data_IF_036581448997
#
_entry.id   IF_036581448997
#
_cell.length_a   1.000
_cell.length_b   1.000
_cell.length_c   1.000
_cell.angle_alpha   90.00
_cell.angle_beta   90.00
_cell.angle_gamma   90.00
#
_symmetry.space_group_name_H-M   'P 1'
#
loop_
_entity.id
_entity.type
_entity.pdbx_description
1 polymer ?
#
# COMPACT_ATOMS: atom_id res chain seq x y z
N UNK A 1 -27.58 22.95 -5.91
CA UNK A 1 -27.68 23.54 -7.19
C UNK A 1 -28.55 22.41 -7.30
N UNK A 2 -29.92 22.71 -6.74
CA UNK A 2 -31.24 22.07 -8.33
C UNK A 2 -31.63 22.19 -9.28
N UNK A 3 -32.53 21.72 -10.16
CA UNK A 3 -33.28 22.48 -11.46
C UNK A 3 -34.15 23.39 -10.59
N UNK A 4 -34.79 23.68 -9.48
CA UNK A 4 -35.25 24.92 -8.88
C UNK A 4 -34.52 26.00 -8.28
N UNK A 5 -33.36 25.85 -8.16
CA UNK A 5 -32.68 27.10 -7.77
C UNK A 5 -31.09 26.34 -6.38
N UNK A 6 -30.20 27.62 -5.55
CA UNK A 6 -29.88 27.39 -4.49
C UNK A 6 -30.33 27.10 -3.20
N UNK A 7 -29.80 25.71 -2.83
CA UNK A 7 -30.87 25.56 -1.23
C UNK A 7 -29.43 24.96 -0.51
N UNK A 8 -29.43 25.98 0.78
CA UNK A 8 -28.22 25.36 1.59
C UNK A 8 -27.95 23.93 1.86
N UNK A 9 -27.21 23.51 2.20
CA UNK A 9 -27.04 22.39 2.65
C UNK A 9 -25.72 22.16 3.41
N UNK A 10 -25.75 20.92 4.26
CA UNK A 10 -24.86 20.46 5.39
C UNK A 10 -23.93 19.20 4.56
N UNK A 11 -22.78 19.29 4.73
CA UNK A 11 -22.04 18.12 4.46
C UNK A 11 -20.97 17.86 5.39
N UNK A 12 -20.57 16.41 5.44
CA UNK A 12 -19.85 16.17 5.87
C UNK A 12 -18.50 15.12 5.45
N UNK A 13 -17.37 15.34 5.80
CA UNK A 13 -16.16 14.26 5.08
C UNK A 13 -16.23 13.08 5.57
N UNK A 14 -15.53 12.55 4.93
CA UNK A 14 -15.22 10.92 5.52
C UNK A 14 -13.83 10.41 4.66
N UNK A 15 -12.92 10.12 5.45
CA UNK A 15 -11.76 9.68 4.42
C UNK A 15 -11.87 8.75 3.50
N UNK A 16 -11.77 8.58 2.69
CA UNK A 16 -11.58 7.59 1.58
C UNK A 16 -11.12 6.45 2.00
N UNK A 17 -11.82 5.32 1.91
CA UNK A 17 -11.24 3.71 2.30
C UNK A 17 -11.25 2.74 0.83
N UNK A 18 -11.69 3.88 -1.03
CA UNK A 18 -11.67 3.25 -1.53
C UNK A 18 -10.39 2.30 -2.70
N UNK A 19 -9.88 3.68 -2.00
CA UNK A 19 -8.39 3.36 -2.83
C UNK A 19 -7.45 2.11 -1.70
N UNK A 20 -7.93 2.27 -0.35
CA UNK A 20 -7.14 1.65 0.42
C UNK A 20 -7.54 -0.05 1.08
N UNK A 21 -8.72 -0.24 0.06
CA UNK A 21 -9.14 -1.30 0.20
C UNK A 21 -8.62 -1.98 -1.25
N UNK A 22 -8.04 -1.56 -1.83
CA UNK A 22 -7.49 -2.07 -3.15
C UNK A 22 -6.06 -2.44 -2.63
N UNK A 23 -5.37 -1.70 -1.87
CA UNK A 23 -3.92 -2.57 -1.26
C UNK A 23 -4.22 -3.40 -0.17
N UNK A 24 -5.16 -3.55 0.09
CA UNK A 24 -5.43 -5.05 1.40
C UNK A 24 -6.28 -5.82 -0.19
N UNK A 25 -6.64 -5.70 -0.81
CA UNK A 25 -7.04 -6.80 -2.13
C UNK A 25 -5.77 -6.99 -2.46
N UNK A 26 -4.36 -6.20 -2.83
CA UNK A 26 -3.07 -6.54 -3.26
C UNK A 26 -2.30 -7.54 -2.29
N UNK A 27 -2.97 -7.19 -1.16
CA UNK A 27 -2.16 -7.69 0.04
C UNK A 27 -2.55 -9.53 -0.02
N UNK A 28 -4.04 -9.69 -0.33
CA UNK A 28 -4.31 -10.77 -0.30
C UNK A 28 -3.62 -12.01 -1.57
N UNK A 29 -3.73 -11.14 -2.95
CA UNK A 29 -2.84 -11.33 -4.13
C UNK A 29 -1.77 -11.72 -3.82
N UNK A 30 -0.63 -11.16 -3.14
CA UNK A 30 0.91 -11.49 -3.05
C UNK A 30 0.52 -12.48 -1.90
N UNK A 31 -0.19 -12.50 -0.79
CA UNK A 31 -0.42 -14.30 -0.47
C UNK A 31 -0.55 -15.12 -0.58
N UNK A 32 -1.41 -15.08 -2.07
CA UNK A 32 -1.84 -15.87 -2.76
C UNK A 32 -1.15 -16.67 -4.08
N UNK A 33 -0.24 -16.07 -4.19
CA UNK A 33 1.11 -15.92 -4.89
C UNK A 33 2.41 -16.72 -3.89
N UNK A 34 2.06 -16.45 -2.92
CA UNK A 34 2.93 -16.93 -1.70
C UNK A 34 4.56 -16.21 -2.07
N UNK A 35 4.34 -14.90 -2.24
CA UNK A 35 5.45 -13.59 -1.86
C UNK A 35 4.80 -12.71 -0.90
N UNK A 36 5.92 -12.59 -0.14
CA UNK A 36 6.12 -11.86 1.29
C UNK A 36 5.21 -10.53 0.81
N UNK A 37 4.55 -10.45 1.43
CA UNK A 37 4.44 -8.81 1.50
C UNK A 37 4.96 -7.63 1.74
N UNK A 38 5.47 -6.91 0.98
CA UNK A 38 5.91 -5.38 1.32
C UNK A 38 4.44 -4.25 1.59
N UNK A 39 4.74 -3.66 2.68
CA UNK A 39 3.94 -2.29 2.97
C UNK A 39 4.45 -1.68 1.93
N UNK A 40 3.18 -0.81 1.93
CA UNK A 40 3.31 0.07 0.22
C UNK A 40 3.09 1.63 1.14
N UNK A 41 3.56 2.78 0.63
CA UNK A 41 4.05 3.97 1.45
C UNK A 41 2.83 4.04 0.63
N UNK A 42 1.33 4.64 1.10
CA UNK A 42 0.15 5.04 1.02
C UNK A 42 -0.56 6.34 1.61
N UNK A 43 0.73 7.33 1.32
CA UNK A 43 0.50 8.18 1.81
C UNK A 43 -0.38 8.86 1.10
N UNK A 44 -0.88 9.43 -0.09
CA UNK A 44 -1.55 10.27 -0.64
C UNK A 44 -3.05 9.86 -0.70
N UNK A 45 -3.18 8.39 -0.49
CA UNK A 45 -4.13 7.36 -0.20
C UNK A 45 -5.11 8.11 1.07
N UNK A 46 -3.97 8.00 2.05
CA UNK A 46 -4.76 8.66 3.82
C UNK A 46 -5.28 9.97 3.49
N UNK A 47 -4.88 11.08 2.41
CA UNK A 47 -5.50 12.57 2.15
C UNK A 47 -6.38 12.13 1.62
N UNK A 48 -7.27 11.07 1.18
CA UNK A 48 -8.48 11.26 -0.01
C UNK A 48 -9.52 11.62 0.88
N UNK A 49 -10.21 12.38 0.65
CA UNK A 49 -11.83 12.72 1.46
C UNK A 49 -12.88 12.19 0.41
N UNK A 50 -13.88 11.52 0.40
CA UNK A 50 -15.29 11.89 -0.15
C UNK A 50 -16.22 12.40 0.78
N UNK A 51 -17.15 13.06 0.05
CA UNK A 51 -18.34 14.35 0.34
C UNK A 51 -19.07 14.04 0.44
N UNK A 52 -19.97 14.15 1.76
CA UNK A 52 -21.30 13.60 1.83
C UNK A 52 -22.15 14.38 2.19
N UNK A 53 -23.26 14.52 1.55
CA UNK A 53 -24.67 15.19 1.76
C UNK A 53 -25.15 14.72 3.13
N UNK A 54 -25.45 15.44 3.88
CA UNK A 54 -25.42 15.52 5.31
C UNK A 54 -27.57 15.15 5.37
N UNK A 55 -27.69 16.76 4.60
CA UNK A 55 -29.53 17.48 4.91
C UNK A 55 -29.27 18.47 4.01
N UNK A 56 -30.00 18.77 3.54
CA UNK A 56 -30.72 19.99 2.92
C UNK A 56 -31.64 20.77 3.27
N UNK A 57 -31.64 22.07 3.58
CA UNK A 57 -32.56 23.13 4.19
C UNK A 57 -33.74 22.87 3.17
N UNK A 58 -34.86 22.44 3.30
CA UNK A 58 -36.11 22.69 2.49
C UNK A 58 -36.20 21.78 1.18
N UNK A 59 -35.30 20.70 1.22
CA UNK A 59 -36.25 19.77 0.41
C UNK A 59 -35.97 18.13 1.23
N UNK A 60 -37.14 18.28 1.25
CA UNK A 60 -38.29 17.46 1.37
C UNK A 60 -37.63 15.85 0.52
N UNK A 61 -37.42 14.25 1.34
CA UNK A 61 -37.16 13.31 0.82
C UNK A 61 -38.10 12.95 -0.73
N UNK A 62 -39.60 13.50 -0.64
CA UNK A 62 -40.28 13.31 -1.18
C UNK A 62 -40.55 13.97 -2.58
N UNK A 63 -39.60 15.17 -2.85
CA UNK A 63 -39.47 16.13 -3.89
C UNK A 63 -38.34 15.20 -4.52
N UNK A 64 -39.03 15.09 -5.79
CA UNK A 64 -37.82 14.28 -6.61
C UNK A 64 -36.67 14.45 -7.61
N UNK A 65 -36.59 16.06 -7.12
CA UNK A 65 -35.63 17.41 -7.59
C UNK A 65 -34.41 16.34 -7.56
N UNK A 66 -33.64 16.61 -9.22
CA UNK A 66 -31.94 16.22 -9.23
C UNK A 66 -31.09 17.17 -8.70
N UNK A 67 -30.32 16.60 -7.85
CA UNK A 67 -29.43 17.83 -7.96
C UNK A 67 -28.33 17.64 -9.14
N UNK A 68 -28.00 18.59 -9.05
CA UNK A 68 -27.04 18.81 -10.57
C UNK A 68 -25.90 19.50 -10.56
N UNK A 69 -25.41 19.91 -9.25
CA UNK A 69 -24.29 20.80 -8.77
C UNK A 69 -24.64 21.07 -7.53
N UNK A 70 -23.07 20.35 -6.91
CA UNK A 70 -22.86 20.39 -5.49
C UNK A 70 -21.32 21.39 -5.27
N UNK A 71 -21.93 22.63 -4.48
CA UNK A 71 -20.56 23.87 -4.40
C UNK A 71 -20.33 23.36 -2.68
N UNK A 72 -19.43 23.31 -2.82
CA UNK A 72 -18.81 23.23 -0.95
C UNK A 72 -17.89 24.18 -0.87
N UNK A 73 -18.08 25.21 -0.03
CA UNK A 73 -16.80 26.28 1.13
C UNK A 73 -16.29 25.35 2.09
N UNK A 74 -15.06 25.72 1.68
CA UNK A 74 -14.56 25.07 2.77
C UNK A 74 -13.23 25.94 3.47
N UNK A 75 -13.56 27.64 3.28
CA UNK A 75 -12.91 28.47 3.79
C UNK A 75 -11.18 28.45 3.71
N UNK A 76 -10.22 28.15 5.09
CA UNK A 76 -9.46 28.02 5.09
C UNK A 76 -8.92 27.07 4.23
N UNK A 77 -9.64 25.82 4.13
CA UNK A 77 -8.57 24.90 3.87
C UNK A 77 -8.57 25.01 2.41
N UNK A 78 -9.75 25.58 1.70
CA UNK A 78 -9.73 25.72 -0.04
C UNK A 78 -8.50 25.89 -0.78
N UNK A 79 -7.21 26.74 -0.46
CA UNK A 79 -6.03 26.19 -0.98
C UNK A 79 -5.64 24.95 -0.78
N UNK A 80 -5.30 24.33 -0.14
CA UNK A 80 -4.69 22.99 0.03
C UNK A 80 -5.67 21.65 -0.54
N UNK A 81 -6.84 21.95 -1.25
CA UNK A 81 -7.70 21.42 -1.61
C UNK A 81 -7.26 20.71 -3.50
N UNK A 82 -7.30 19.67 -3.72
CA UNK A 82 -7.12 18.87 -4.95
C UNK A 82 -8.07 18.26 -5.97
N UNK A 83 -8.85 18.83 -5.80
CA UNK A 83 -10.01 18.03 -6.87
C UNK A 83 -9.60 17.04 -8.26
N UNK A 84 -10.48 16.24 -8.06
CA UNK A 84 -10.55 15.27 -9.26
C UNK A 84 -9.05 14.49 -9.75
N UNK A 85 -8.27 14.30 -8.41
CA UNK A 85 -6.85 13.69 -8.01
C UNK A 85 -7.22 11.80 -7.95
N UNK A 86 -6.68 11.51 -9.08
CA UNK A 86 -6.80 9.94 -9.33
C UNK A 86 -5.13 9.27 -9.04
N UNK A 87 -4.54 8.43 -8.23
CA UNK A 87 -3.40 7.88 -7.81
C UNK A 87 -2.78 7.30 -8.73
N UNK A 88 -2.14 7.82 -9.30
CA UNK A 88 -0.88 6.66 -10.14
C UNK A 88 -0.26 5.51 -9.63
N UNK A 89 -0.23 4.38 -10.22
CA UNK A 89 0.60 3.65 -9.85
C UNK A 89 1.07 2.69 -10.83
N UNK A 90 2.49 1.78 -10.47
CA UNK A 90 3.03 0.73 -11.42
C UNK A 90 2.44 -0.30 -12.06
N UNK A 91 1.37 -0.35 -11.41
CA UNK A 91 0.51 -1.72 -11.52
C UNK A 91 -0.55 -1.67 -12.60
N UNK A 92 -0.61 -2.72 -13.85
CA UNK A 92 -1.81 -2.77 -14.82
C UNK A 92 -1.87 -4.31 -14.95
N UNK A 93 -3.55 -3.92 -15.09
CA UNK A 93 -4.29 -5.69 -14.99
C UNK A 93 -3.96 -6.09 -16.94
N UNK A 94 -3.90 -7.17 -17.03
CA UNK A 94 -2.98 -7.60 -18.07
C UNK A 94 -3.89 -9.21 -18.06
N UNK A 95 -4.63 -9.77 -19.26
CA UNK A 95 -5.13 -11.20 -19.12
C UNK A 95 -4.10 -11.89 -20.57
N UNK A 96 -3.62 -13.15 -19.83
CA UNK A 96 -2.67 -14.01 -20.67
C UNK A 96 -3.48 -15.06 -20.90
N UNK A 97 -3.40 -15.79 -22.04
CA UNK A 97 -3.88 -17.06 -21.87
C UNK A 97 -2.67 -18.24 -22.15
N UNK A 98 -3.15 -19.40 -21.26
CA UNK A 98 -1.66 -20.30 -21.74
C UNK A 98 -2.30 -20.81 -23.27
N UNK A 99 -0.57 -20.96 -23.61
CA UNK A 99 -0.34 -21.71 -25.30
C UNK A 99 -0.61 -23.18 -25.54
N UNK A 100 -0.41 -23.88 -24.18
CA UNK A 100 -0.67 -25.36 -24.10
C UNK A 100 -1.18 -25.82 -23.01
N UNK A 101 -1.67 -27.11 -22.96
CA UNK A 101 -2.13 -28.02 -22.32
C UNK A 101 -1.47 -27.97 -21.03
N UNK A 102 -1.53 -27.81 -19.59
CA UNK A 102 -0.97 -27.85 -18.43
C UNK A 102 -0.24 -29.15 -18.32
N UNK A 103 1.05 -29.46 -17.71
CA UNK A 103 1.92 -30.23 -17.66
C UNK A 103 1.98 -30.74 -16.57
N UNK A 104 1.64 -32.02 -16.09
CA UNK A 104 1.17 -32.98 -15.05
C UNK A 104 2.06 -32.86 -14.29
N UNK A 105 2.24 -32.18 -12.70
CA UNK A 105 3.52 -32.33 -11.71
C UNK A 105 3.84 -34.05 -11.48
N UNK A 106 4.70 -34.19 -10.49
CA UNK A 106 4.94 -35.63 -10.31
C UNK A 106 3.97 -36.20 -9.40
N UNK A 107 3.40 -34.99 -8.45
CA UNK A 107 2.12 -35.89 -7.50
C UNK A 107 1.01 -36.13 -8.20
N UNK A 108 0.88 -36.32 -9.33
CA UNK A 108 -0.20 -36.50 -10.49
C UNK A 108 -1.53 -36.00 -9.88
N UNK A 109 -1.41 -34.95 -8.87
CA UNK A 109 -2.59 -33.89 -8.68
C UNK A 109 -2.53 -32.37 -9.17
N UNK A 110 -1.39 -32.05 -8.88
CA UNK A 110 -1.30 -30.68 -9.61
C UNK A 110 -0.98 -30.78 -11.20
N UNK A 111 -1.04 -29.82 -11.86
CA UNK A 111 -0.87 -29.20 -12.97
C UNK A 111 0.07 -28.34 -13.35
N UNK A 112 0.89 -27.74 -14.12
CA UNK A 112 1.38 -26.62 -14.44
C UNK A 112 1.15 -25.78 -15.71
N UNK A 113 1.10 -24.80 -15.45
CA UNK A 113 0.78 -23.71 -16.47
C UNK A 113 1.70 -22.96 -16.81
N UNK A 114 2.37 -22.90 -18.14
CA UNK A 114 3.21 -22.07 -18.39
C UNK A 114 3.02 -20.94 -19.70
N UNK A 115 3.50 -19.83 -19.07
CA UNK A 115 2.85 -18.33 -20.04
C UNK A 115 4.38 -18.40 -20.50
N UNK A 116 4.65 -18.41 -21.83
CA UNK A 116 6.02 -17.45 -22.36
C UNK A 116 6.44 -16.11 -22.41
N UNK A 117 7.84 -16.23 -22.32
CA UNK A 117 8.66 -14.90 -21.56
C UNK A 117 7.43 -13.77 -23.00
N UNK A 118 7.61 -14.99 -24.43
CA UNK A 118 7.17 -13.23 -25.58
C UNK A 118 5.81 -12.93 -25.12
N UNK A 119 4.95 -13.34 -24.67
CA UNK A 119 3.58 -13.01 -24.18
C UNK A 119 3.41 -12.06 -22.79
N UNK A 120 4.79 -11.88 -22.67
CA UNK A 120 5.25 -11.19 -21.34
C UNK A 120 5.39 -10.17 -21.77
N UNK A 121 5.98 -8.38 -21.26
CA UNK A 121 6.42 -7.36 -21.12
C UNK A 121 7.85 -7.91 -20.57
N UNK A 122 8.70 -7.51 -21.07
CA UNK A 122 10.39 -8.21 -20.48
C UNK A 122 10.69 -6.49 -19.25
N UNK A 123 10.92 -7.65 -18.70
CA UNK A 123 11.94 -6.60 -17.36
C UNK A 123 10.55 -6.28 -16.31
N UNK A 124 9.59 -6.64 -16.98
CA UNK A 124 7.61 -6.35 -15.60
C UNK A 124 8.15 -7.67 -15.00
N UNK A 125 7.20 -7.44 -13.70
CA UNK A 125 7.17 -8.83 -12.68
C UNK A 125 5.40 -8.79 -13.05
N UNK A 126 5.16 -10.49 -12.04
CA UNK A 126 3.69 -10.66 -12.70
C UNK A 126 3.25 -11.46 -11.53
N UNK A 127 1.82 -11.52 -10.98
CA UNK A 127 0.67 -11.67 -10.17
C UNK A 127 0.01 -12.21 -10.61
N UNK A 128 -0.80 -13.69 -9.55
CA UNK A 128 -1.77 -14.31 -10.43
C UNK A 128 -2.45 -13.20 -9.81
N UNK A 129 -4.18 -12.70 -10.49
CA UNK A 129 -4.62 -11.76 -9.56
C UNK A 129 -6.20 -12.62 -8.71
N UNK A 130 -6.16 -13.71 -9.84
CA UNK A 130 -7.44 -14.42 -8.88
C UNK A 130 -7.31 -15.14 -8.33
N UNK A 131 -7.78 -14.78 -7.29
CA UNK A 131 -8.39 -15.22 -5.77
C UNK A 131 -8.99 -16.43 -5.89
N UNK A 132 -9.91 -17.09 -7.22
CA UNK A 132 -10.77 -18.30 -7.03
C UNK A 132 -9.93 -19.30 -7.40
N UNK A 133 -9.10 -19.27 -7.22
CA UNK A 133 -8.24 -20.75 -7.56
C UNK A 133 -6.94 -20.44 -6.69
N UNK A 134 -6.99 -21.80 -5.77
CA UNK A 134 -6.06 -22.13 -4.96
C UNK A 134 -4.47 -22.68 -5.87
N UNK A 135 -3.35 -21.65 -5.87
CA UNK A 135 -2.19 -21.77 -6.17
C UNK A 135 -1.58 -22.12 -5.30
N UNK A 136 -0.60 -23.31 -5.89
CA UNK A 136 0.55 -24.17 -5.02
C UNK A 136 1.68 -23.52 -5.12
N UNK A 137 2.00 -22.60 -6.42
CA UNK A 137 3.47 -21.92 -6.77
C UNK A 137 3.22 -21.00 -7.88
N UNK A 138 4.19 -20.19 -7.57
CA UNK A 138 4.06 -19.45 -8.86
C UNK A 138 5.77 -18.85 -8.86
N UNK A 139 6.24 -19.46 -10.18
CA UNK A 139 7.68 -18.78 -10.10
C UNK A 139 8.17 -18.43 -11.66
N UNK A 140 8.83 -17.17 -11.71
CA UNK A 140 9.19 -16.81 -12.87
C UNK A 140 11.00 -17.47 -13.08
N UNK A 141 10.98 -17.97 -14.24
CA UNK A 141 12.10 -19.28 -14.83
C UNK A 141 12.70 -18.54 -16.24
N UNK A 142 13.86 -17.87 -16.18
CA UNK A 142 13.89 -17.60 -17.90
C UNK A 142 13.06 -16.99 -18.76
N UNK A 143 12.62 -15.89 -17.93
CA UNK A 143 11.36 -14.91 -18.40
C UNK A 143 10.02 -15.54 -18.38
N UNK A 144 9.74 -17.03 -18.38
CA UNK A 144 8.75 -18.08 -18.47
C UNK A 144 7.97 -17.65 -17.02
N UNK A 145 6.23 -17.57 -16.49
CA UNK A 145 6.07 -17.59 -16.02
C UNK A 145 5.02 -18.90 -15.74
N UNK A 146 5.67 -19.54 -14.44
CA UNK A 146 4.95 -21.08 -14.47
C UNK A 146 4.37 -20.91 -12.75
N UNK A 147 2.91 -21.39 -13.29
CA UNK A 147 1.77 -21.65 -12.72
C UNK A 147 1.36 -22.86 -12.09
N UNK A 148 1.63 -23.41 -10.74
CA UNK A 148 1.20 -24.67 -10.24
C UNK A 148 0.11 -24.63 -9.95
N UNK A 149 -1.02 -25.13 -10.21
CA UNK A 149 -2.49 -25.37 -9.78
C UNK A 149 -2.97 -26.70 -9.61
N UNK A 150 -4.10 -26.86 -9.68
CA UNK A 150 -5.34 -27.57 -9.92
C UNK A 150 -5.84 -28.17 -11.19
N UNK A 151 -5.50 -27.12 -12.21
CA UNK A 151 -6.59 -26.82 -12.90
C UNK A 151 -5.78 -27.83 -14.17
N UNK A 152 -6.46 -28.86 -14.68
CA UNK A 152 -6.51 -29.20 -15.77
C UNK A 152 -6.32 -28.76 -17.19
N UNK A 153 -7.50 -28.23 -17.71
CA UNK A 153 -7.32 -27.72 -18.94
C UNK A 153 -6.49 -26.27 -19.28
N UNK A 154 -6.54 -25.70 -20.06
CA UNK A 154 -6.20 -24.46 -21.02
C UNK A 154 -7.21 -22.98 -20.08
N UNK A 155 -6.29 -22.15 -19.16
CA UNK A 155 -6.61 -21.50 -18.47
C UNK A 155 -6.19 -20.12 -19.08
N UNK A 156 -7.44 -19.09 -19.14
CA UNK A 156 -6.91 -17.35 -19.35
C UNK A 156 -6.48 -16.66 -17.72
N UNK A 157 -5.40 -16.86 -17.41
CA UNK A 157 -5.25 -15.97 -16.40
C UNK A 157 -5.11 -14.55 -15.96
N UNK A 158 -5.75 -13.99 -15.22
CA UNK A 158 -5.69 -12.23 -15.05
C UNK A 158 -4.49 -11.94 -14.36
N UNK A 159 -3.56 -11.48 -14.63
CA UNK A 159 -2.41 -11.20 -13.98
C UNK A 159 -2.45 -9.40 -13.76
N UNK A 160 -1.75 -9.44 -12.77
CA UNK A 160 -1.27 -7.85 -12.25
C UNK A 160 0.18 -7.90 -12.65
N UNK A 161 0.57 -6.97 -13.29
CA UNK A 161 1.76 -6.72 -14.04
C UNK A 161 2.34 -5.70 -13.26
N UNK A 162 3.69 -5.50 -12.79
CA UNK A 162 4.10 -4.75 -12.36
C UNK A 162 5.29 -4.36 -13.06
N UNK A 163 5.16 -2.62 -13.10
CA UNK A 163 5.84 -2.05 -14.29
C UNK A 163 7.35 -1.36 -13.65
N UNK A 164 8.49 -1.82 -14.26
CA UNK A 164 9.50 -1.14 -13.88
C UNK A 164 9.27 0.69 -13.61
N UNK A 165 10.42 1.40 -12.35
CA UNK A 165 10.04 2.70 -12.55
C UNK A 165 10.46 3.50 -14.14
N UNK A 166 9.50 4.11 -14.26
CA UNK A 166 9.73 4.66 -15.42
C UNK A 166 10.43 5.56 -15.26
N UNK A 167 12.01 5.97 -15.11
CA UNK A 167 12.96 7.36 -14.72
C UNK A 167 12.51 8.42 -15.29
N UNK A 168 11.96 8.26 -16.48
CA UNK A 168 11.89 9.74 -17.30
C UNK A 168 9.98 10.31 -16.73
N UNK A 169 9.34 10.14 -16.56
CA UNK A 169 7.91 10.83 -16.13
C UNK A 169 8.35 11.62 -14.95
N UNK A 170 7.84 13.00 -15.31
CA UNK A 170 8.36 14.22 -14.78
C UNK A 170 6.58 14.17 -13.72
N UNK A 171 6.42 14.24 -12.51
CA UNK A 171 5.05 14.58 -11.82
C UNK A 171 5.44 15.47 -10.99
N UNK A 172 3.95 16.43 -10.96
CA UNK A 172 3.98 17.48 -10.14
C UNK A 172 4.27 17.11 -8.86
N UNK A 173 3.65 15.45 -8.40
CA UNK A 173 3.57 15.14 -7.23
C UNK A 173 5.03 13.73 -6.78
N UNK A 174 5.63 13.98 -6.32
CA UNK A 174 6.54 13.06 -6.34
C UNK A 174 6.11 11.51 -5.96
N UNK A 175 6.66 10.37 -6.87
CA UNK A 175 6.33 8.94 -6.71
C UNK A 175 6.60 8.55 -5.42
N UNK A 176 5.95 8.18 -4.08
CA UNK A 176 6.59 7.47 -3.36
C UNK A 176 6.73 6.21 -3.95
N UNK A 177 8.52 5.59 -3.33
CA UNK A 177 8.88 4.54 -3.43
C UNK A 177 8.50 3.74 -1.98
N UNK A 178 8.43 2.16 -2.35
CA UNK A 178 8.49 1.31 -0.99
C UNK A 178 9.31 0.35 -1.05
N UNK A 179 10.11 0.10 -2.12
CA UNK A 179 11.68 -0.68 -2.75
C UNK A 179 12.74 0.08 -1.91
N UNK A 180 12.95 -0.38 -0.59
CA UNK A 180 14.55 -0.10 -0.23
C UNK A 180 15.59 0.03 -1.30
N UNK A 181 16.69 0.91 -1.30
CA UNK A 181 17.61 0.73 -2.25
C UNK A 181 18.56 -0.30 -2.21
N UNK A 182 18.94 -0.46 -2.90
CA UNK A 182 19.45 -1.71 -3.53
C UNK A 182 21.29 -1.12 -2.79
N UNK A 183 21.77 -2.18 -1.79
CA UNK A 183 23.00 -2.40 -0.66
C UNK A 183 22.93 -3.86 -0.33
N UNK A 184 24.72 -3.57 -0.47
CA UNK A 184 25.34 -5.13 -0.23
C UNK A 184 25.05 -5.69 0.98
N UNK A 185 24.58 -4.90 2.09
CA UNK A 185 23.78 -5.35 3.56
C UNK A 185 22.54 -5.70 3.12
N UNK A 186 21.17 -5.07 2.50
CA UNK A 186 20.28 -5.70 2.04
C UNK A 186 20.30 -7.13 0.95
N UNK A 187 21.06 -7.04 -0.03
CA UNK A 187 21.59 -8.18 -0.35
C UNK A 187 21.75 -9.73 0.46
N UNK A 188 22.83 -9.23 1.57
CA UNK A 188 23.09 -9.96 2.32
C UNK A 188 21.96 -10.62 3.45
N UNK A 189 21.10 -9.84 3.74
CA UNK A 189 20.20 -10.07 4.71
C UNK A 189 19.14 -10.79 3.86
N UNK A 190 18.48 -10.65 3.02
CA UNK A 190 18.06 -11.12 1.73
C UNK A 190 18.50 -12.54 1.61
N UNK A 191 19.52 -12.92 1.60
CA UNK A 191 20.22 -14.28 1.41
C UNK A 191 20.55 -15.00 3.12
N UNK A 192 20.54 -14.16 3.54
CA UNK A 192 20.73 -15.32 5.07
C UNK A 192 19.56 -15.21 5.82
N UNK A 193 18.26 -14.06 5.58
CA UNK A 193 17.13 -14.31 6.38
C UNK A 193 17.66 -14.59 8.10
N UNK A 194 18.54 -14.23 8.48
CA UNK A 194 18.68 -14.15 9.71
C UNK A 194 19.07 -12.25 10.17
N UNK A 195 18.14 -11.68 10.73
CA UNK A 195 18.52 -10.57 10.30
C UNK A 195 18.60 -9.92 12.18
N UNK A 196 19.96 -9.75 12.28
CA UNK A 196 20.36 -8.97 13.93
C UNK A 196 19.33 -7.98 14.57
N UNK A 197 18.11 -8.21 14.77
CA UNK A 197 18.00 -7.14 15.39
C UNK A 197 18.56 -6.06 16.70
N UNK A 198 18.90 -5.24 15.99
CA UNK A 198 19.11 -4.34 16.51
C UNK A 198 19.30 -2.95 16.46
N UNK A 199 19.30 -1.93 17.27
CA UNK A 199 19.69 -0.31 16.68
C UNK A 199 20.01 -0.04 15.50
N UNK A 200 21.25 -0.92 15.42
CA UNK A 200 21.88 -0.53 14.17
C UNK A 200 20.68 -0.73 12.64
N UNK A 201 20.76 -1.79 13.11
CA UNK A 201 19.61 -2.69 11.87
C UNK A 201 18.37 -2.31 11.65
N UNK A 202 17.49 -1.46 12.73
CA UNK A 202 16.56 -0.19 12.43
C UNK A 202 16.71 0.95 11.66
N UNK A 203 17.99 1.68 12.07
CA UNK A 203 18.29 2.72 11.58
C UNK A 203 18.95 2.21 9.52
N UNK A 204 19.74 1.38 9.53
CA UNK A 204 20.24 1.13 8.14
C UNK A 204 18.73 0.44 7.33
N UNK A 205 17.75 -0.17 7.67
CA UNK A 205 16.21 -0.17 7.19
C UNK A 205 15.41 1.22 7.33
N UNK A 206 15.27 1.78 8.22
CA UNK A 206 14.72 3.22 8.01
C UNK A 206 15.53 3.96 6.62
N UNK A 207 16.61 4.28 7.28
CA UNK A 207 17.17 4.90 5.98
C UNK A 207 17.34 4.62 3.86
N UNK A 208 17.29 3.09 4.02
CA UNK A 208 17.32 2.29 3.30
C UNK A 208 15.83 2.67 2.38
N UNK A 209 15.01 3.81 2.74
CA UNK A 209 14.15 4.04 2.03
C UNK A 209 14.11 4.70 1.52
N UNK A 210 14.87 6.07 1.80
CA UNK A 210 15.68 7.03 1.06
C UNK A 210 14.56 8.60 1.34
N UNK A 211 13.93 8.53 2.34
CA UNK A 211 13.33 9.69 2.73
C UNK A 211 13.76 10.26 3.95
N UNK A 212 15.31 10.29 4.41
CA UNK A 212 15.75 11.06 5.19
C UNK A 212 16.41 12.78 5.18
N UNK A 213 15.60 13.35 3.48
CA UNK A 213 15.62 14.74 3.60
C UNK A 213 13.98 15.22 3.72
N UNK A 214 13.00 14.29 4.02
CA UNK A 214 11.86 15.01 4.47
C UNK A 214 11.96 14.48 5.91
N UNK A 215 12.04 13.30 6.64
CA UNK A 215 12.09 12.74 7.69
C UNK A 215 13.22 12.21 8.28
N UNK A 216 14.06 12.35 8.71
CA UNK A 216 15.45 11.85 9.72
C UNK A 216 15.10 10.94 10.78
N UNK A 217 15.53 9.83 10.73
CA UNK A 217 15.84 9.17 12.09
C UNK A 217 16.54 9.79 13.05
N UNK A 218 16.44 9.61 14.01
CA UNK A 218 16.99 10.01 15.23
C UNK A 218 18.11 9.47 16.14
N UNK A 219 16.54 8.43 17.03
CA UNK A 219 17.00 7.59 17.97
C UNK A 219 15.93 6.62 18.18
N UNK A 220 15.83 5.65 19.03
CA UNK A 220 14.86 5.06 19.59
C UNK A 220 14.89 4.96 21.26
N UNK A 221 13.82 4.65 21.54
CA UNK A 221 13.69 4.42 23.18
C UNK A 221 12.38 3.20 23.37
N UNK A 222 13.18 2.40 24.14
CA UNK A 222 12.26 1.21 24.64
C UNK A 222 11.09 1.69 26.36
N UNK A 223 10.45 0.88 26.52
CA UNK A 223 9.81 0.98 27.61
C UNK A 223 9.20 1.71 28.11
N UNK A 224 8.77 3.28 27.04
CA UNK A 224 7.85 4.41 27.40
C UNK A 224 6.71 4.07 27.23
N UNK A 225 5.74 4.77 27.79
CA UNK A 225 4.50 4.99 27.65
C UNK A 225 4.31 5.68 26.27
N UNK A 226 2.81 4.81 25.61
CA UNK A 226 2.57 5.68 24.76
C UNK A 226 1.90 6.47 25.00
N UNK A 227 2.56 7.55 23.57
CA UNK A 227 1.63 9.49 24.42
C UNK A 227 0.07 8.62 23.99
N UNK A 228 -0.86 9.68 24.75
CA UNK A 228 -2.51 9.42 24.17
C UNK A 228 -2.67 10.00 22.70
N UNK A 229 -1.83 10.09 22.38
CA UNK A 229 -2.18 10.71 20.54
C UNK A 229 -1.44 9.87 20.22
N UNK A 230 -1.05 8.77 19.30
CA UNK A 230 0.14 8.73 18.27
C UNK A 230 -0.07 9.33 16.81
N UNK A 231 1.23 9.91 16.61
CA UNK A 231 1.18 11.33 15.35
C UNK A 231 1.11 10.10 14.39
N UNK A 232 1.59 8.62 14.22
CA UNK A 232 1.63 7.71 13.07
C UNK A 232 0.63 7.11 13.56
N UNK A 233 -0.22 6.57 11.93
CA UNK A 233 -1.02 5.34 11.72
C UNK A 233 -0.03 4.01 10.95
N UNK A 234 -1.07 2.95 11.30
CA UNK A 234 -0.57 1.96 10.76
C UNK A 234 -0.83 1.57 9.25
N UNK A 235 -0.20 1.68 8.06
CA UNK A 235 -0.16 1.45 6.77
C UNK A 235 -0.67 0.18 6.14
N UNK A 236 -0.34 -1.03 7.34
CA UNK A 236 -0.74 -2.69 6.97
C UNK A 236 -1.58 -2.98 7.75
N UNK A 237 -2.83 -2.09 9.09
CA UNK A 237 -3.64 -2.48 9.70
C UNK A 237 -4.57 -3.13 9.39
N UNK A 238 -4.55 -3.79 8.17
CA UNK A 238 -5.91 -5.07 7.48
C UNK A 238 -5.27 -6.49 7.75
N UNK A 239 -3.60 -5.63 8.11
CA UNK A 239 -2.70 -7.63 8.41
C UNK A 239 -3.37 -7.82 9.84
N UNK A 240 -4.34 -8.64 9.82
CA UNK A 240 -4.88 -8.95 11.34
C UNK A 240 -4.15 -10.76 11.36
N UNK A 241 -2.31 -10.49 12.08
CA UNK A 241 -2.28 -11.26 12.60
C UNK A 241 -2.22 -11.79 13.94
N UNK A 242 -2.92 -13.16 14.03
CA UNK A 242 -3.12 -13.57 15.28
C UNK A 242 -1.92 -13.56 16.35
N UNK A 243 -0.18 -13.41 15.76
CA UNK A 243 0.75 -13.06 16.88
C UNK A 243 0.97 -11.31 16.88
N UNK A 244 -0.16 -10.95 16.76
CA UNK A 244 -0.02 -9.53 17.35
C UNK A 244 -0.83 -9.03 18.50
N UNK A 245 -0.75 -9.65 19.75
CA UNK A 245 -1.54 -10.09 20.95
C UNK A 245 -0.81 -8.60 21.85
N UNK A 246 -1.67 -7.52 21.58
CA UNK A 246 -0.63 -5.88 22.30
C UNK A 246 -1.05 -6.18 23.37
N UNK A 247 -1.44 -6.97 24.26
CA UNK A 247 -1.61 -7.00 25.67
C UNK A 247 -0.45 -7.05 26.28
N UNK A 248 0.64 -7.19 26.39
CA UNK A 248 2.12 -7.58 27.04
C UNK A 248 3.48 -7.14 26.49
N UNK A 249 2.98 -5.97 25.24
CA UNK A 249 4.17 -5.65 24.01
C UNK A 249 4.74 -4.32 24.97
N UNK A 250 5.95 -4.30 25.16
CA UNK A 250 6.72 -2.80 25.36
C UNK A 250 6.73 -2.08 24.33
N UNK A 251 6.77 -0.64 24.39
CA UNK A 251 6.97 0.38 23.63
C UNK A 251 8.14 0.57 22.79
N UNK A 252 8.66 0.24 21.46
CA UNK A 252 9.46 1.36 21.09
C UNK A 252 8.96 2.41 20.50
N UNK A 253 9.75 3.70 21.02
CA UNK A 253 8.93 5.16 20.36
C UNK A 253 10.30 5.41 19.36
N UNK A 254 10.13 5.59 18.39
CA UNK A 254 11.05 5.89 17.25
C UNK A 254 10.89 7.42 17.49
N UNK A 255 12.05 8.36 17.48
CA UNK A 255 11.90 9.86 17.39
C UNK A 255 12.74 9.98 15.80
N UNK A 256 11.86 11.28 15.14
CA UNK A 256 12.58 11.44 14.06
C UNK A 256 12.32 13.12 14.10
N UNK A 257 12.94 14.02 12.86
CA UNK A 257 12.84 15.69 12.48
C UNK A 257 12.76 15.35 11.31
N UNK A 258 11.58 16.63 11.17
CA UNK A 258 11.79 17.18 9.84
C UNK A 258 12.51 17.82 9.37
N UNK A 259 12.81 17.55 7.86
CA UNK A 259 13.72 18.83 7.38
C UNK A 259 12.82 20.52 7.00
N UNK A 260 11.80 20.24 6.61
CA UNK A 260 10.74 21.14 6.60
C UNK A 260 9.75 20.64 7.48
N UNK A 261 9.14 21.66 8.61
CA UNK A 261 8.21 21.58 9.67
C UNK A 261 6.89 21.68 8.32
N UNK A 262 6.62 22.30 7.43
CA UNK A 262 5.53 22.79 6.79
C UNK A 262 4.89 22.03 5.56
N UNK A 263 6.03 20.89 5.56
CA UNK A 263 5.97 19.52 4.56
C UNK A 263 4.69 18.90 4.99
N UNK A 264 3.77 18.77 4.18
CA UNK A 264 2.68 17.59 4.57
C UNK A 264 2.50 16.48 4.28
N UNK A 265 3.97 15.56 3.76
CA UNK A 265 4.10 14.20 3.94
C UNK A 265 4.73 14.21 5.17
N UNK A 266 5.22 15.33 6.25
CA UNK A 266 6.15 14.60 7.57
C UNK A 266 5.22 13.21 8.31
N UNK A 267 4.23 13.74 8.35
CA UNK A 267 3.86 12.74 9.46
C UNK A 267 3.17 11.26 8.33
N UNK A 268 2.91 11.39 7.29
CA UNK A 268 2.63 10.26 7.06
C UNK A 268 3.92 9.33 5.91
N UNK A 269 4.95 9.81 5.90
CA UNK A 269 6.35 9.35 5.40
C UNK A 269 6.99 8.49 7.09
N UNK A 270 6.71 9.20 8.00
CA UNK A 270 7.10 8.58 9.57
C UNK A 270 6.13 7.51 9.71
N UNK A 271 4.58 7.91 9.40
CA UNK A 271 3.58 6.38 9.14
C UNK A 271 4.44 5.46 8.49
N UNK A 272 5.04 5.50 7.46
CA UNK A 272 5.54 3.98 6.58
C UNK A 272 6.67 3.57 7.26
N UNK A 273 7.48 4.53 7.58
CA UNK A 273 8.84 3.90 8.11
C UNK A 273 8.43 3.22 9.69
N UNK A 274 7.69 3.73 9.84
CA UNK A 274 7.58 3.42 11.69
C UNK A 274 6.49 1.83 11.18
N UNK A 275 5.53 2.24 10.10
CA UNK A 275 4.79 0.43 10.12
C UNK A 275 6.22 -0.66 9.21
N UNK A 276 7.00 -0.16 8.42
CA UNK A 276 8.27 -1.08 8.41
C UNK A 276 9.03 -1.44 9.80
N UNK A 277 9.14 -0.58 10.63
CA UNK A 277 9.85 -0.71 11.85
C UNK A 277 8.83 -2.10 12.47
N UNK A 278 7.79 -1.90 12.50
CA UNK A 278 6.61 -2.59 13.43
C UNK A 278 7.01 -4.01 13.10
N UNK A 279 6.82 -3.89 11.46
CA UNK A 279 7.08 -5.61 10.61
C UNK A 279 8.21 -6.05 11.28
N UNK A 280 9.19 -5.90 11.44
CA UNK A 280 11.07 -6.02 11.76
C UNK A 280 10.76 -5.95 13.16
N UNK A 281 10.14 -5.64 13.61
CA UNK A 281 10.41 -5.75 15.55
C UNK A 281 8.67 -6.01 16.07
N UNK A 282 8.33 -7.37 15.40
CA UNK A 282 6.96 -7.58 15.69
C UNK A 282 6.39 -7.95 17.43
N UNK A 283 7.51 -7.85 18.38
CA UNK A 283 7.43 -7.56 19.27
C UNK A 283 7.06 -6.70 20.29
N UNK A 284 7.40 -5.50 19.68
CA UNK A 284 7.22 -4.06 19.98
C UNK A 284 5.75 -3.28 19.51
N UNK A 285 5.24 -2.40 20.20
CA UNK A 285 4.31 -1.75 20.30
C UNK A 285 5.24 -0.39 19.17
N UNK A 286 5.15 -0.14 18.03
CA UNK A 286 6.15 0.87 17.19
C UNK A 286 5.39 2.07 17.51
N UNK A 287 5.86 3.23 18.19
CA UNK A 287 5.11 4.39 17.61
C UNK A 287 6.12 5.53 17.20
N UNK A 288 5.61 6.45 16.52
CA UNK A 288 6.60 7.48 15.95
C UNK A 288 6.44 8.71 16.58
N UNK A 289 7.38 10.03 16.97
CA UNK A 289 6.97 11.22 17.03
C UNK A 289 7.96 12.10 16.34
N UNK A 290 7.39 13.33 15.75
CA UNK A 290 8.26 14.26 15.15
C UNK A 290 8.75 15.23 16.72
N UNK A 291 10.02 15.14 16.81
CA UNK A 291 10.84 15.74 17.64
C UNK A 291 10.82 17.00 17.24
N UNK A 292 10.48 18.53 18.08
CA UNK A 292 9.67 19.99 17.39
C UNK A 292 11.46 20.45 17.03
#
# INVERSE_FOLDING_TARGET
TTDKGDFPAVFFVKRSTKYLERIEQLYQIFHANHIPWSTVCAAYLYKMFDVYLSDVEGLDAACGDEVQAVSVDFGAYDPFLHRGMVPLWNLSRVEVSTSMYPSPCADHVHYEHRIFAHRLAPGCHYLVAGLDRPLQNVRLVDGDMLITCQERGPVSWDLLQLNPSSQKLRYEYEPLVNQPADSFASDLNALYQQGVKTRGELRRVILSYGYDDVVSFRRVELGVKIPPEPETYDMDRFITDKLRRKEARETMLLHFSAADPDNYLNLDLMSFLVTKAQKLFSEYVCVGILDA
#
